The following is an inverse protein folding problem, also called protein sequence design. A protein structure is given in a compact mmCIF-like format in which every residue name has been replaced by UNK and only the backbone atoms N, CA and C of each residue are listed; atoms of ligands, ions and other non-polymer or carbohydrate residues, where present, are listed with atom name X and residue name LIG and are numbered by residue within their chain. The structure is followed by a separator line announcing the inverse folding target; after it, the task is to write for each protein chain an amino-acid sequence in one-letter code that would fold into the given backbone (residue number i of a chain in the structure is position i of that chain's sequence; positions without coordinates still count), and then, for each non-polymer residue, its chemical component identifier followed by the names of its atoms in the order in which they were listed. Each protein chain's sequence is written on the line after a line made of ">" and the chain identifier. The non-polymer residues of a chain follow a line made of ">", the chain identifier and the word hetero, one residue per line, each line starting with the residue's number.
data_IF_260841188042
#
_entry.id   IF_260841188042
#
_cell.length_a   1.000
_cell.length_b   1.000
_cell.length_c   1.000
_cell.angle_alpha   90.00
_cell.angle_beta   90.00
_cell.angle_gamma   90.00
#
_symmetry.space_group_name_H-M   'P 1'
#
loop_
_entity.id
_entity.type
_entity.pdbx_description
1 polymer ?
#
# COMPACT_ATOMS: atom_id res chain seq x y z
N UNK A 1 -21.37 58.97 38.15
CA UNK A 1 -21.32 57.62 37.89
C UNK A 1 -21.35 56.40 37.06
N UNK A 2 -21.20 57.04 35.86
CA UNK A 2 -21.45 55.76 34.57
C UNK A 2 -20.35 54.79 34.81
N UNK A 3 -20.69 53.29 35.00
CA UNK A 3 -19.87 52.16 35.23
C UNK A 3 -19.70 52.03 33.95
N UNK A 4 -18.50 51.78 33.11
CA UNK A 4 -17.96 50.38 32.24
C UNK A 4 -18.96 49.11 31.61
N UNK A 5 -19.23 49.93 30.34
CA UNK A 5 -19.76 48.68 29.53
C UNK A 5 -18.84 48.36 28.47
N UNK A 6 -17.52 48.40 28.32
CA UNK A 6 -16.30 47.91 28.21
C UNK A 6 -16.37 46.59 27.93
N UNK A 7 -16.61 45.77 26.51
CA UNK A 7 -15.75 44.46 26.14
C UNK A 7 -16.94 43.23 26.47
N UNK A 8 -17.86 43.29 25.72
CA UNK A 8 -18.49 42.13 24.89
C UNK A 8 -17.59 41.54 23.20
N UNK A 9 -16.00 41.50 23.49
CA UNK A 9 -15.74 40.85 22.99
C UNK A 9 -15.94 39.11 22.88
N UNK A 10 -17.02 39.23 21.70
CA UNK A 10 -17.07 37.80 21.76
C UNK A 10 -16.05 37.27 21.07
N UNK A 11 -15.29 36.65 22.30
CA UNK A 11 -14.67 35.95 21.85
C UNK A 11 -14.73 34.70 21.48
N UNK A 12 -15.30 34.48 20.40
CA UNK A 12 -15.83 32.80 19.46
C UNK A 12 -13.95 32.27 18.81
N UNK A 13 -13.62 31.86 20.35
CA UNK A 13 -12.47 31.15 19.89
C UNK A 13 -12.89 29.83 19.20
N UNK A 14 -12.69 29.83 18.10
CA UNK A 14 -13.14 29.04 16.72
C UNK A 14 -12.17 27.36 17.98
N UNK A 15 -12.59 26.66 18.39
CA UNK A 15 -11.84 25.76 18.80
C UNK A 15 -11.99 24.87 17.25
N UNK A 16 -10.67 25.57 16.36
CA UNK A 16 -10.15 24.26 15.21
C UNK A 16 -9.72 23.38 16.35
N UNK A 17 -10.33 22.50 15.94
CA UNK A 17 -10.15 21.24 16.24
C UNK A 17 -9.07 20.39 15.21
N UNK A 18 -7.83 20.15 15.99
CA UNK A 18 -7.23 19.61 15.14
C UNK A 18 -7.57 18.24 15.07
N UNK A 19 -8.36 18.00 13.82
CA UNK A 19 -8.33 16.66 13.57
C UNK A 19 -7.04 15.96 12.90
N UNK A 20 -6.32 15.70 13.53
CA UNK A 20 -5.10 14.42 13.44
C UNK A 20 -5.93 13.78 12.41
N UNK A 21 -5.12 13.75 10.96
CA UNK A 21 -5.91 13.33 9.82
C UNK A 21 -5.30 11.94 9.62
N UNK A 22 -6.27 10.75 9.79
CA UNK A 22 -6.09 9.90 9.83
C UNK A 22 -6.26 9.39 8.90
N UNK A 23 -4.74 8.28 8.38
CA UNK A 23 -5.01 7.73 6.53
C UNK A 23 -4.61 6.35 6.77
N UNK A 24 -5.24 5.54 5.89
CA UNK A 24 -5.38 4.05 6.13
C UNK A 24 -4.24 3.19 4.72
N UNK A 25 -3.96 2.27 5.50
CA UNK A 25 -3.25 1.81 3.97
C UNK A 25 -3.47 0.49 4.66
N UNK A 26 -3.77 0.05 3.13
CA UNK A 26 -4.12 -1.46 2.76
C UNK A 26 -2.35 -1.84 2.28
N UNK A 27 -2.40 -3.13 2.94
CA UNK A 27 -1.06 -3.97 2.35
C UNK A 27 -1.82 -5.56 1.92
N UNK A 28 -1.24 -5.09 0.35
CA UNK A 28 -2.37 -6.42 -0.43
C UNK A 28 -0.67 -7.30 -0.77
N UNK A 29 -0.32 -7.79 0.09
CA UNK A 29 0.80 -9.01 -0.25
C UNK A 29 0.79 -10.70 0.20
N UNK A 30 1.95 -11.17 -0.04
CA UNK A 30 2.04 -12.53 0.27
C UNK A 30 2.59 -12.92 1.73
N UNK A 31 3.20 -13.81 1.75
CA UNK A 31 4.03 -14.49 2.53
C UNK A 31 5.23 -13.69 3.35
N UNK A 32 5.51 -12.67 2.58
CA UNK A 32 6.59 -11.90 3.12
C UNK A 32 5.90 -10.48 4.24
N UNK A 33 4.67 -9.88 3.81
CA UNK A 33 3.81 -8.71 4.38
C UNK A 33 2.82 -9.80 5.57
N UNK A 34 2.35 -11.37 5.34
CA UNK A 34 1.50 -11.86 6.42
C UNK A 34 2.42 -12.18 7.40
N UNK A 35 3.40 -11.99 7.52
CA UNK A 35 4.48 -12.71 8.70
C UNK A 35 4.27 -13.85 8.88
N UNK A 36 4.98 -14.65 7.42
CA UNK A 36 5.20 -16.06 7.56
C UNK A 36 6.14 -16.94 8.93
N UNK A 37 5.31 -17.87 9.79
CA UNK A 37 6.16 -18.43 10.84
C UNK A 37 6.92 -17.22 12.10
N UNK A 38 6.45 -16.09 12.09
CA UNK A 38 6.60 -15.10 13.44
C UNK A 38 4.91 -14.68 13.66
N UNK A 39 4.68 -14.28 15.07
CA UNK A 39 3.84 -13.93 15.15
C UNK A 39 3.29 -12.59 14.67
N UNK A 40 1.70 -12.42 14.65
CA UNK A 40 1.13 -11.35 13.73
C UNK A 40 1.98 -10.22 14.06
N UNK A 41 2.32 -9.58 14.69
CA UNK A 41 2.72 -8.59 16.09
C UNK A 41 4.03 -8.19 15.58
N UNK A 42 4.90 -9.22 14.78
CA UNK A 42 5.72 -8.82 14.45
C UNK A 42 6.30 -8.82 12.83
N UNK A 43 4.86 -9.15 11.86
CA UNK A 43 4.81 -8.44 10.94
C UNK A 43 5.21 -7.16 10.80
N UNK A 44 6.01 -6.92 9.61
CA UNK A 44 6.59 -5.40 9.22
C UNK A 44 5.25 -4.67 9.34
N UNK A 45 4.32 -5.08 8.76
CA UNK A 45 2.74 -3.93 8.53
C UNK A 45 2.21 -4.05 9.64
N UNK A 46 2.26 -4.21 10.58
CA UNK A 46 2.08 -4.34 12.45
C UNK A 46 3.24 -3.25 12.97
N UNK A 47 4.58 -3.79 12.47
CA UNK A 47 5.66 -2.04 12.71
C UNK A 47 5.36 -1.21 11.94
N UNK A 48 5.03 -0.99 10.57
CA UNK A 48 5.10 0.40 9.99
C UNK A 48 3.77 0.92 10.61
N UNK A 49 3.10 1.16 11.25
CA UNK A 49 1.78 1.73 12.02
C UNK A 49 2.97 2.66 12.85
N UNK A 50 3.72 1.52 13.83
CA UNK A 50 4.41 2.27 14.56
C UNK A 50 5.79 3.15 14.83
N UNK A 51 6.46 2.96 13.13
CA UNK A 51 7.38 4.11 12.72
C UNK A 51 6.58 5.73 12.42
N UNK A 52 5.34 5.14 11.43
CA UNK A 52 4.64 6.30 10.98
C UNK A 52 3.88 6.98 12.12
N UNK A 53 3.67 6.61 13.38
CA UNK A 53 3.05 7.41 14.18
C UNK A 53 4.03 8.74 14.48
N UNK A 54 5.63 8.53 14.23
CA UNK A 54 5.96 10.16 14.67
C UNK A 54 5.91 11.27 13.73
N UNK A 55 5.19 10.96 12.76
CA UNK A 55 4.13 12.50 12.10
C UNK A 55 3.36 12.72 12.54
N UNK A 56 2.46 13.94 12.59
CA UNK A 56 1.80 14.64 12.59
C UNK A 56 0.32 13.64 12.01
N UNK A 57 0.53 12.87 11.50
CA UNK A 57 -0.60 12.16 11.15
C UNK A 57 -0.38 10.21 11.07
N UNK A 58 -1.93 10.19 11.37
CA UNK A 58 -2.21 8.35 12.72
C UNK A 58 -2.37 8.09 11.15
N UNK A 59 -1.61 6.54 11.14
CA UNK A 59 -1.32 5.94 9.78
C UNK A 59 -2.48 4.88 10.68
N UNK A 60 -3.54 4.16 9.80
CA UNK A 60 -4.04 3.05 10.27
C UNK A 60 -3.80 1.86 8.86
N UNK A 61 -3.09 0.83 9.50
CA UNK A 61 -2.90 -0.57 8.71
C UNK A 61 -3.72 -1.68 8.48
N UNK A 62 -4.36 -1.92 7.62
CA UNK A 62 -4.84 -2.47 6.92
C UNK A 62 -4.06 -4.00 6.23
N UNK A 63 -4.10 -5.48 7.03
CA UNK A 63 -3.08 -6.12 6.35
C UNK A 63 -3.95 -7.23 5.57
N UNK A 64 -4.56 -7.41 4.22
CA UNK A 64 -4.65 -7.88 3.10
C UNK A 64 -3.98 -9.18 2.97
N UNK A 65 -2.76 -9.34 3.67
CA UNK A 65 -2.21 -10.20 2.89
C UNK A 65 -2.19 -11.60 3.49
N UNK A 66 -2.13 -12.71 2.60
CA UNK A 66 -2.25 -14.00 2.79
C UNK A 66 -0.86 -14.63 2.04
N UNK A 67 -0.48 -15.51 3.26
CA UNK A 67 0.98 -16.64 2.31
C UNK A 67 0.47 -17.51 1.16
N UNK A 68 1.43 -17.52 0.56
CA UNK A 68 1.45 -17.76 -0.91
C UNK A 68 0.53 -17.57 -1.82
N UNK A 69 0.27 -16.51 -1.63
CA UNK A 69 -0.93 -15.49 -2.44
C UNK A 69 0.24 -14.93 -3.77
N UNK A 70 -0.76 -15.53 -5.24
CA UNK A 70 -0.23 -14.80 -6.68
C UNK A 70 -0.77 -13.82 -6.77
N UNK A 71 -0.42 -13.28 -8.10
CA UNK A 71 -0.98 -12.10 -8.22
C UNK A 71 -2.78 -12.00 -8.66
N UNK A 72 -3.01 -13.13 -9.52
CA UNK A 72 -4.57 -13.72 -8.96
C UNK A 72 -5.46 -13.32 -8.34
N UNK A 73 -4.58 -14.54 -6.79
CA UNK A 73 -5.03 -14.46 -5.96
C UNK A 73 -5.61 -12.93 -5.17
N UNK A 74 -4.52 -12.00 -5.34
CA UNK A 74 -4.95 -10.28 -5.19
C UNK A 74 -6.10 -10.26 -5.53
N UNK A 75 -6.21 -10.15 -7.38
CA UNK A 75 -7.32 -9.53 -7.69
C UNK A 75 -8.66 -10.01 -7.24
N UNK A 76 -8.69 -11.18 -6.87
CA UNK A 76 -9.56 -12.14 -6.62
C UNK A 76 -10.53 -10.97 -5.21
N UNK A 77 -9.32 -10.75 -4.64
CA UNK A 77 -9.71 -10.26 -2.94
C UNK A 77 -9.72 -9.00 -2.78
N UNK A 78 -9.34 -7.75 -3.79
CA UNK A 78 -9.11 -6.68 -4.11
C UNK A 78 -10.67 -5.70 -3.59
N UNK A 79 -11.46 -6.19 -4.56
CA UNK A 79 -12.84 -5.75 -4.77
C UNK A 79 -13.30 -5.62 -3.43
N UNK A 80 -13.67 -6.49 -2.91
CA UNK A 80 -13.89 -6.74 -1.44
C UNK A 80 -13.07 -6.30 -0.15
N UNK A 81 -11.60 -5.90 -0.37
CA UNK A 81 -10.33 -5.07 0.49
C UNK A 81 -10.94 -3.63 0.24
N UNK A 82 -10.89 -3.28 -0.74
CA UNK A 82 -11.42 -1.73 -1.28
C UNK A 82 -12.92 -1.25 -0.90
N UNK A 83 -14.15 -2.17 -0.95
CA UNK A 83 -15.47 -1.77 -0.62
C UNK A 83 -15.81 -1.91 0.97
N UNK A 84 -14.53 -2.91 1.56
CA UNK A 84 -14.98 -2.64 3.59
C UNK A 84 -14.23 -1.32 3.68
N UNK A 85 -13.09 -0.99 3.25
CA UNK A 85 -11.75 -0.75 3.93
C UNK A 85 -12.23 0.78 3.42
N UNK A 86 -12.44 1.13 2.06
CA UNK A 86 -12.16 2.21 1.36
C UNK A 86 -10.58 2.96 1.33
N UNK A 87 -9.52 2.44 1.33
CA UNK A 87 -8.18 2.72 2.19
C UNK A 87 -7.77 4.05 1.47
N UNK A 88 -6.98 5.03 1.77
CA UNK A 88 -6.33 6.04 0.96
C UNK A 88 -5.07 5.38 0.63
N UNK A 89 -4.76 4.37 0.53
CA UNK A 89 -3.20 4.04 0.10
C UNK A 89 -3.16 2.59 -0.05
N UNK A 90 -2.59 2.29 -1.19
CA UNK A 90 -2.48 0.58 -1.73
C UNK A 90 -1.26 0.13 -1.61
N UNK A 91 -0.68 -0.35 -0.96
CA UNK A 91 0.64 -1.24 -1.34
C UNK A 91 0.69 -2.37 -1.82
N UNK A 92 1.40 -3.11 -2.80
CA UNK A 92 0.81 -4.23 -3.45
C UNK A 92 2.36 -4.58 -3.59
N UNK A 93 2.64 -5.98 -2.89
CA UNK A 93 3.76 -6.63 -2.58
C UNK A 93 3.19 -8.18 -3.36
N UNK A 94 2.95 -8.27 -4.45
CA UNK A 94 2.67 -9.62 -4.97
C UNK A 94 3.16 -9.82 -6.36
N UNK A 95 3.49 -11.20 -6.38
CA UNK A 95 4.29 -11.52 -7.74
C UNK A 95 5.02 -12.67 -7.51
N UNK A 96 6.13 -12.92 -5.74
CA UNK A 96 6.78 -13.74 -5.83
C UNK A 96 6.16 -15.44 -5.64
N UNK A 97 5.16 -15.49 -5.49
CA UNK A 97 4.69 -16.72 -5.83
C UNK A 97 4.19 -17.53 -7.12
N UNK A 98 4.20 -16.62 -7.72
CA UNK A 98 3.83 -16.57 -9.47
C UNK A 98 4.82 -16.73 -9.80
N UNK A 99 6.18 -16.11 -9.92
CA UNK A 99 7.49 -16.10 -10.73
C UNK A 99 8.39 -17.40 -10.13
N UNK A 100 7.88 -17.66 -8.83
CA UNK A 100 8.31 -19.29 -8.10
C UNK A 100 7.74 -20.69 -8.66
N UNK A 101 6.27 -20.45 -9.57
CA UNK A 101 6.02 -21.17 -9.97
C UNK A 101 6.35 -21.26 -11.30
N UNK A 102 6.97 -20.18 -11.58
CA UNK A 102 7.26 -20.34 -13.12
C UNK A 102 5.62 -20.02 -14.04
N UNK A 103 4.81 -18.82 -13.65
CA UNK A 103 3.84 -18.56 -14.27
C UNK A 103 3.95 -17.47 -15.49
N UNK A 104 3.69 -17.54 -16.47
CA UNK A 104 4.12 -16.39 -17.49
C UNK A 104 3.83 -15.12 -17.54
N UNK A 105 5.25 -14.08 -17.37
CA UNK A 105 4.92 -12.93 -17.32
C UNK A 105 4.03 -12.11 -17.65
N UNK A 106 3.26 -11.90 -19.07
CA UNK A 106 2.38 -11.25 -19.28
C UNK A 106 1.31 -11.25 -18.46
N UNK A 107 1.23 -12.82 -18.26
CA UNK A 107 -0.09 -13.00 -17.30
C UNK A 107 0.47 -11.80 -16.02
N UNK A 108 1.02 -11.92 -15.38
CA UNK A 108 1.53 -11.31 -13.79
C UNK A 108 1.37 -9.70 -13.85
N UNK A 109 1.83 -9.81 -15.43
CA UNK A 109 1.92 -7.83 -15.68
C UNK A 109 0.74 -7.38 -15.53
N UNK A 110 -0.18 -8.50 -16.40
CA UNK A 110 -1.69 -7.73 -16.51
C UNK A 110 -2.71 -8.16 -15.57
N UNK A 111 -2.19 -8.65 -14.27
CA UNK A 111 -2.82 -8.80 -13.14
C UNK A 111 -2.34 -7.70 -12.47
N UNK A 112 -1.45 -7.10 -12.10
CA UNK A 112 -0.42 -6.20 -11.42
C UNK A 112 -1.46 -4.73 -11.84
N UNK A 113 -1.03 -5.00 -13.28
CA UNK A 113 -1.83 -3.36 -13.91
C UNK A 113 -3.21 -3.60 -13.96
N UNK A 114 -4.02 -4.64 -14.03
CA UNK A 114 -5.61 -4.23 -13.28
C UNK A 114 -5.80 -3.95 -11.73
N UNK A 115 -4.88 -4.62 -10.80
CA UNK A 115 -4.80 -4.31 -9.50
C UNK A 115 -4.41 -2.63 -9.02
N UNK A 116 -3.20 -2.31 -9.63
CA UNK A 116 -3.08 -0.54 -9.79
C UNK A 116 -4.18 0.18 -10.21
N UNK A 117 -4.95 -0.06 -11.67
CA UNK A 117 -6.04 0.23 -12.10
C UNK A 117 -7.47 0.44 -10.80
N UNK A 118 -7.63 -1.08 -10.36
CA UNK A 118 -8.87 -0.83 -9.29
C UNK A 118 -8.69 0.01 -7.92
N UNK A 119 -7.53 0.15 -7.37
CA UNK A 119 -7.06 0.84 -6.31
C UNK A 119 -6.65 2.23 -6.72
N UNK A 120 -6.58 2.53 -8.20
CA UNK A 120 -7.04 3.94 -8.49
C UNK A 120 -8.01 4.33 -8.52
N UNK A 121 -8.89 3.75 -9.34
CA UNK A 121 -10.38 4.00 -9.47
C UNK A 121 -10.84 4.19 -8.55
N UNK A 122 -10.38 3.38 -7.32
CA UNK A 122 -11.22 3.64 -5.99
C UNK A 122 -10.96 4.99 -4.94
N UNK A 123 -10.08 5.61 -5.90
CA UNK A 123 -9.37 6.61 -5.61
C UNK A 123 -8.16 6.91 -4.60
N UNK A 124 -7.85 5.46 -4.43
CA UNK A 124 -6.20 5.22 -3.35
C UNK A 124 -4.96 5.52 -3.96
N UNK A 125 -3.84 5.98 -3.72
CA UNK A 125 -3.01 6.68 -4.35
C UNK A 125 -1.76 4.69 -3.59
N UNK A 126 -1.70 4.27 -5.03
CA UNK A 126 -0.64 2.68 -5.05
C UNK A 126 0.76 3.10 -5.29
N UNK A 127 1.72 2.45 -4.22
CA UNK A 127 2.61 2.25 -4.49
C UNK A 127 2.74 0.49 -4.67
N UNK A 128 3.71 0.14 -5.77
CA UNK A 128 4.27 -0.70 -6.06
C UNK A 128 5.65 -1.69 -5.62
N UNK A 129 5.87 -2.37 -4.68
CA UNK A 129 6.60 -3.13 -4.23
C UNK A 129 7.60 -3.69 -5.73
N UNK A 130 8.75 -3.34 -5.73
CA UNK A 130 9.50 -4.44 -6.94
C UNK A 130 9.46 -5.50 -6.00
N UNK A 131 9.71 -7.07 -6.89
CA UNK A 131 10.09 -8.34 -6.05
C UNK A 131 10.79 -8.83 -7.82
N UNK A 132 11.87 -9.48 -6.84
CA UNK A 132 13.16 -10.33 -8.00
C UNK A 132 13.03 -12.00 -7.91
N UNK A 133 13.13 -12.66 -8.55
CA UNK A 133 13.37 -14.47 -8.59
C UNK A 133 14.43 -14.95 -9.09
N UNK A 134 15.04 -16.16 -7.91
CA UNK A 134 15.62 -16.57 -8.60
C UNK A 134 15.73 -17.21 -9.75
N UNK A 135 16.72 -17.34 -10.87
CA UNK A 135 16.66 -17.67 -12.43
C UNK A 135 16.46 -19.72 -12.28
N UNK A 136 15.38 -19.95 -11.52
CA UNK A 136 14.91 -21.43 -11.62
C UNK A 136 14.91 -21.45 -12.75
N UNK A 137 13.78 -20.80 -13.95
CA UNK A 137 13.30 -21.00 -15.09
C UNK A 137 14.16 -20.36 -15.84
N UNK A 138 15.33 -20.10 -15.08
CA UNK A 138 16.60 -19.26 -16.28
C UNK A 138 16.46 -17.40 -16.55
N UNK A 139 17.63 -17.40 -16.62
CA UNK A 139 18.17 -15.93 -16.97
C UNK A 139 17.16 -14.79 -17.34
N UNK A 140 16.77 -15.53 -18.63
CA UNK A 140 15.63 -14.77 -19.63
C UNK A 140 14.03 -14.52 -18.69
N UNK A 141 13.66 -15.23 -18.07
CA UNK A 141 12.60 -15.30 -17.26
C UNK A 141 12.75 -14.55 -15.97
N UNK A 142 13.67 -14.64 -15.37
CA UNK A 142 13.78 -13.37 -14.06
C UNK A 142 13.74 -12.22 -14.76
N UNK A 143 14.35 -11.72 -15.90
CA UNK A 143 14.49 -10.46 -16.41
C UNK A 143 13.57 -10.16 -17.13
N UNK A 144 12.33 -10.74 -17.80
CA UNK A 144 11.65 -10.73 -18.11
C UNK A 144 10.62 -10.11 -16.88
N UNK A 145 10.30 -11.11 -15.88
CA UNK A 145 9.64 -10.89 -14.74
C UNK A 145 10.31 -9.20 -13.73
N UNK A 146 11.14 -9.31 -13.76
CA UNK A 146 12.18 -8.02 -13.07
C UNK A 146 11.76 -6.51 -13.52
N UNK A 147 11.48 -6.61 -15.09
CA UNK A 147 11.33 -5.79 -15.52
C UNK A 147 9.48 -5.25 -15.68
N UNK A 148 8.94 -6.30 -15.39
CA UNK A 148 7.66 -5.79 -15.23
C UNK A 148 6.88 -4.76 -13.82
N UNK A 149 7.77 -4.77 -12.77
CA UNK A 149 8.02 -3.74 -11.98
C UNK A 149 8.03 -1.76 -12.39
N UNK A 150 8.85 -1.34 -12.45
CA UNK A 150 9.04 -0.52 -13.21
C UNK A 150 8.63 -0.40 -14.56
N UNK A 151 8.04 -1.12 -15.33
CA UNK A 151 7.34 -1.24 -16.28
C UNK A 151 6.08 -0.25 -16.35
N UNK A 152 5.25 -0.89 -14.82
CA UNK A 152 4.27 -0.80 -14.44
C UNK A 152 4.21 0.58 -13.40
N UNK A 153 4.96 1.02 -13.14
CA UNK A 153 5.45 1.35 -12.21
C UNK A 153 5.54 3.13 -13.66
N UNK A 154 6.05 3.59 -14.05
CA UNK A 154 6.01 4.03 -15.28
C UNK A 154 4.49 4.44 -16.03
N UNK A 155 3.83 3.35 -16.21
CA UNK A 155 2.67 3.13 -17.25
C UNK A 155 1.16 3.79 -15.96
N UNK A 156 1.42 3.78 -14.81
CA UNK A 156 0.80 4.40 -13.90
C UNK A 156 1.19 5.55 -13.43
N UNK A 157 2.08 5.55 -13.54
CA UNK A 157 2.69 7.38 -12.73
C UNK A 157 2.58 6.98 -10.87
N UNK A 158 2.94 5.70 -10.88
CA UNK A 158 2.58 5.07 -9.26
C UNK A 158 4.74 4.85 -9.14
N UNK A 159 5.21 5.22 -7.67
CA UNK A 159 6.17 5.15 -6.97
C UNK A 159 6.31 3.78 -6.45
N UNK A 160 7.58 3.15 -7.21
CA UNK A 160 7.77 1.65 -6.65
C UNK A 160 9.39 2.00 -6.04
N UNK A 161 9.74 0.48 -5.42
CA UNK A 161 11.09 0.86 -4.02
C UNK A 161 11.99 0.57 -5.14
N UNK A 162 12.39 0.37 -6.24
CA UNK A 162 13.32 0.92 -6.66
C UNK A 162 13.61 2.53 -7.48
N UNK A 163 12.26 3.19 -7.35
CA UNK A 163 12.50 4.68 -7.76
C UNK A 163 12.90 5.05 -6.55
N UNK A 164 12.35 4.72 -5.36
CA UNK A 164 12.42 5.84 -4.19
C UNK A 164 14.23 5.31 -3.35
N UNK A 165 14.31 4.62 -4.07
CA UNK A 165 16.16 4.37 -3.49
C UNK A 165 17.03 5.10 -4.27
N UNK A 166 16.88 5.90 -5.40
CA UNK A 166 17.40 7.15 -6.06
C UNK A 166 17.82 8.41 -5.41
N UNK A 167 17.46 8.74 -4.37
CA UNK A 167 17.68 9.75 -3.63
C UNK A 167 18.51 10.24 -2.51
#
# INVERSE_FOLDING_TARGET
>A
MIRQLSSLIIIFVSLASFHAKAASILILGDSLSAGYNMSADLSWPTMLSKHLSDDDTEYSIINGSVSGDTTGNGLAKLPGLLSEHQPDYVLIELGANDGLRGFQPPIIERNLSTLITQSQEAGASVFLMQIRVPPNYGKRYSAMFENIYPKLASEHGIPSSHSSLKK
#
